data_IF_905592897205
#
_entry.id   IF_905592897205
#
_cell.length_a   1.000
_cell.length_b   1.000
_cell.length_c   1.000
_cell.angle_alpha   90.00
_cell.angle_beta   90.00
_cell.angle_gamma   90.00
#
_symmetry.space_group_name_H-M   'P 1'
#
loop_
_entity.id
_entity.type
_entity.pdbx_description
1 polymer ?
#
# COMPACT_ATOMS: atom_id res chain seq x y z
N UNK A 1 8.77 27.09 -0.96
CA UNK A 1 7.94 26.38 0.37
C UNK A 1 8.13 26.15 1.25
N UNK A 2 9.50 25.20 1.49
CA UNK A 2 10.23 25.07 2.23
C UNK A 2 10.94 25.77 3.59
N UNK A 3 11.60 27.05 3.00
CA UNK A 3 12.15 28.03 3.68
C UNK A 3 10.34 28.75 4.52
N UNK A 4 9.29 29.08 3.55
CA UNK A 4 8.10 29.21 4.37
C UNK A 4 7.96 28.42 5.65
N UNK A 5 7.60 27.12 5.60
CA UNK A 5 7.40 25.88 5.98
C UNK A 5 9.02 26.18 7.40
N UNK A 6 9.65 26.04 7.53
CA UNK A 6 10.97 26.30 8.34
C UNK A 6 10.37 28.14 9.22
N UNK A 7 10.33 29.16 8.60
CA UNK A 7 9.94 30.17 9.13
C UNK A 7 8.15 29.98 10.22
N UNK A 8 7.15 29.28 9.42
CA UNK A 8 6.31 28.76 9.95
C UNK A 8 6.37 27.86 11.10
N UNK A 9 7.10 27.32 11.38
CA UNK A 9 7.26 26.37 12.19
C UNK A 9 8.01 27.14 13.73
N UNK A 10 9.11 27.96 12.84
CA UNK A 10 9.52 29.03 14.12
C UNK A 10 8.55 29.75 15.12
N UNK A 11 7.71 30.21 14.72
CA UNK A 11 6.49 31.25 15.28
C UNK A 11 5.64 30.36 15.29
N UNK A 12 5.13 28.94 15.30
CA UNK A 12 3.52 28.66 15.52
C UNK A 12 4.07 27.15 15.59
N UNK A 13 3.47 26.59 16.60
CA UNK A 13 3.15 25.09 16.88
C UNK A 13 2.07 24.32 16.02
N UNK A 14 1.32 25.26 14.78
CA UNK A 14 0.38 24.71 13.98
C UNK A 14 1.03 22.92 12.96
N UNK A 15 0.39 22.37 12.91
CA UNK A 15 0.36 21.27 11.69
C UNK A 15 1.03 21.79 10.59
N UNK A 16 2.20 22.03 9.93
CA UNK A 16 2.57 22.59 8.64
C UNK A 16 2.80 21.41 7.94
N UNK A 17 2.21 21.40 6.30
CA UNK A 17 1.98 20.87 4.99
C UNK A 17 2.76 21.54 4.11
N UNK A 18 3.74 21.05 3.75
CA UNK A 18 5.01 21.86 2.62
C UNK A 18 4.66 21.26 1.40
N UNK A 19 4.67 21.35 0.30
CA UNK A 19 4.35 20.93 -1.05
C UNK A 19 6.35 21.35 -1.75
N UNK A 20 6.50 20.06 -2.15
CA UNK A 20 7.91 20.25 -2.92
C UNK A 20 8.02 19.68 -4.32
N UNK A 21 7.95 20.32 -5.21
CA UNK A 21 8.21 19.65 -7.06
C UNK A 21 9.16 19.40 -7.51
N UNK A 22 10.54 19.46 -6.58
CA UNK A 22 11.87 18.64 -6.78
C UNK A 22 12.81 17.94 -5.70
N UNK A 23 12.81 16.79 -6.67
CA UNK A 23 12.75 15.66 -5.65
C UNK A 23 15.07 15.83 -5.88
N UNK A 24 15.41 16.49 -6.08
CA UNK A 24 16.77 16.92 -6.05
C UNK A 24 17.57 17.22 -4.45
N UNK A 25 17.05 17.06 -3.75
CA UNK A 25 16.69 17.55 -2.39
C UNK A 25 16.45 17.10 -1.24
N UNK A 26 15.72 15.98 -1.59
CA UNK A 26 14.97 15.21 -0.54
C UNK A 26 15.82 14.72 0.76
N UNK A 27 17.01 14.28 0.49
CA UNK A 27 17.88 13.90 1.66
C UNK A 27 18.16 15.13 2.68
N UNK A 28 18.11 15.96 1.92
CA UNK A 28 18.14 17.14 2.81
C UNK A 28 17.08 17.89 3.45
N UNK A 29 15.67 17.67 2.81
CA UNK A 29 14.22 18.22 3.19
C UNK A 29 14.39 16.81 4.42
N UNK A 30 14.75 15.64 4.39
CA UNK A 30 13.90 14.38 5.17
C UNK A 30 14.76 14.79 6.70
N UNK A 31 15.59 15.26 6.41
CA UNK A 31 16.46 16.08 7.71
C UNK A 31 16.52 17.39 8.43
N UNK A 32 14.96 17.92 7.97
CA UNK A 32 14.57 19.44 8.18
C UNK A 32 13.18 18.88 8.81
N UNK A 33 12.46 19.24 10.20
CA UNK A 33 11.63 18.56 10.61
C UNK A 33 10.59 19.63 10.41
N UNK A 34 10.11 20.14 9.36
CA UNK A 34 9.16 21.06 8.65
C UNK A 34 7.89 20.37 8.37
N UNK A 35 7.17 19.15 9.22
CA UNK A 35 5.91 18.63 9.56
C UNK A 35 6.00 17.79 8.01
N UNK A 36 4.69 17.69 7.37
CA UNK A 36 4.59 16.82 6.40
C UNK A 36 4.50 17.33 5.09
N UNK A 37 5.70 16.27 4.79
CA UNK A 37 5.84 16.73 3.07
C UNK A 37 4.86 16.24 1.45
N UNK A 38 4.73 17.18 0.50
CA UNK A 38 3.36 16.68 -0.31
C UNK A 38 4.72 17.19 -1.95
N UNK A 39 4.66 15.75 -2.72
CA UNK A 39 4.99 15.53 -4.07
C UNK A 39 3.82 15.03 -4.86
N UNK A 40 3.59 16.33 -5.59
CA UNK A 40 2.83 15.64 -6.27
C UNK A 40 2.91 14.79 -7.65
N UNK A 41 4.19 14.92 -7.76
CA UNK A 41 4.22 14.26 -8.92
C UNK A 41 4.24 12.63 -8.89
N UNK A 42 4.87 12.26 -7.45
CA UNK A 42 4.81 11.07 -6.93
C UNK A 42 3.26 10.61 -6.41
N UNK A 43 2.62 11.75 -6.26
CA UNK A 43 1.08 11.24 -6.36
C UNK A 43 0.42 11.06 -7.53
N UNK A 44 0.50 12.05 -8.46
CA UNK A 44 0.87 11.65 -9.88
C UNK A 44 0.88 10.39 -10.51
N UNK A 45 2.42 9.90 -10.69
CA UNK A 45 2.62 8.88 -10.99
C UNK A 45 1.98 7.46 -9.93
N UNK A 46 1.68 7.75 -9.20
CA UNK A 46 0.75 6.41 -8.03
C UNK A 46 -0.45 6.56 -8.54
N UNK A 47 -1.35 7.34 -8.83
CA UNK A 47 -3.09 7.46 -9.40
C UNK A 47 -2.23 6.81 -11.31
N UNK A 48 -1.63 6.94 -11.76
CA UNK A 48 -1.56 6.34 -13.15
C UNK A 48 -0.84 5.03 -13.05
N UNK A 49 0.25 4.54 -12.31
CA UNK A 49 0.20 2.93 -11.69
C UNK A 49 -1.02 2.17 -11.67
N UNK A 50 -2.11 2.87 -10.35
CA UNK A 50 -3.22 2.17 -10.03
C UNK A 50 -3.80 1.89 -11.62
N UNK A 51 -4.10 3.11 -11.85
CA UNK A 51 -4.91 3.06 -13.59
C UNK A 51 -4.43 1.96 -14.54
N UNK A 52 -3.47 2.12 -14.62
CA UNK A 52 -2.39 0.74 -15.42
C UNK A 52 -2.42 -0.06 -14.98
N UNK A 53 -2.63 -0.36 -13.65
CA UNK A 53 -2.67 -1.71 -13.05
C UNK A 53 -4.12 -2.17 -12.95
N UNK A 54 -5.03 -1.54 -12.81
CA UNK A 54 -6.47 -1.87 -12.90
C UNK A 54 -6.94 -2.07 -14.24
N UNK A 55 -6.87 -1.73 -15.30
CA UNK A 55 -6.72 -1.64 -16.56
C UNK A 55 -6.36 -2.86 -16.90
N UNK A 56 -4.98 -3.25 -16.58
CA UNK A 56 -4.43 -4.63 -16.89
C UNK A 56 -5.37 -5.62 -15.89
N UNK A 57 -6.15 -5.34 -14.81
CA UNK A 57 -6.62 -6.09 -14.07
C UNK A 57 -8.28 -6.30 -14.64
N UNK A 58 -8.22 -5.86 -15.64
CA UNK A 58 -9.83 -6.19 -16.46
C UNK A 58 -9.89 -7.46 -16.89
N UNK A 59 -8.43 -8.03 -16.94
CA UNK A 59 -8.33 -9.47 -17.56
C UNK A 59 -8.20 -10.60 -16.96
N UNK A 60 -8.35 -10.15 -15.46
CA UNK A 60 -8.43 -11.42 -14.57
C UNK A 60 -7.27 -11.13 -13.60
N UNK A 61 -7.02 -9.79 -13.01
CA UNK A 61 -6.54 -9.49 -11.64
C UNK A 61 -7.53 -8.99 -10.16
N UNK A 62 -7.56 -9.97 -9.36
CA UNK A 62 -8.39 -8.94 -8.49
C UNK A 62 -7.75 -7.83 -7.44
N UNK A 63 -6.52 -7.04 -7.49
CA UNK A 63 -5.90 -5.58 -7.47
C UNK A 63 -7.14 -4.55 -7.29
N UNK A 64 -7.34 -4.25 -6.37
CA UNK A 64 -8.40 -2.78 -6.06
C UNK A 64 -6.97 -1.65 -5.91
N UNK A 65 -6.29 -2.11 -5.39
CA UNK A 65 -5.37 -0.71 -4.81
C UNK A 65 -4.72 -1.37 -4.54
N UNK A 66 -3.38 -0.19 -4.93
CA UNK A 66 -1.78 -0.46 -4.53
C UNK A 66 -1.52 1.06 -4.02
N UNK A 67 -0.64 0.85 -2.71
CA UNK A 67 0.20 1.73 -1.90
C UNK A 67 1.54 1.49 -1.92
N UNK A 68 2.24 2.37 -2.35
CA UNK A 68 3.66 2.23 -1.97
C UNK A 68 3.75 2.96 -0.84
N UNK A 69 4.91 1.55 -0.21
CA UNK A 69 5.17 2.35 1.10
C UNK A 69 6.60 1.95 1.41
N UNK A 70 7.47 2.45 2.66
CA UNK A 70 8.58 2.47 2.92
C UNK A 70 9.47 3.39 1.70
N UNK A 71 9.46 4.17 1.10
CA UNK A 71 10.00 4.87 0.35
C UNK A 71 9.89 4.25 -1.12
N UNK A 72 8.77 3.04 -1.37
CA UNK A 72 8.80 2.28 -2.67
C UNK A 72 9.46 0.88 -1.96
N UNK A 73 9.96 0.90 -1.27
CA UNK A 73 10.84 -0.18 -0.74
C UNK A 73 9.84 -1.57 -0.47
N UNK A 74 8.76 -1.16 -0.15
CA UNK A 74 7.31 -2.25 -0.21
C UNK A 74 6.42 -1.63 -0.34
N UNK A 75 5.29 -2.39 -0.97
CA UNK A 75 3.83 -2.37 -1.41
C UNK A 75 3.02 -2.99 -0.09
N UNK A 76 2.03 -2.37 -0.73
CA UNK A 76 0.59 -2.85 0.34
C UNK A 76 -0.40 -2.42 -0.98
N UNK A 77 -0.93 -3.95 -1.03
CA UNK A 77 -1.99 -4.03 -1.97
C UNK A 77 -3.46 -4.79 -1.45
N UNK A 78 -3.93 -4.54 -2.15
CA UNK A 78 -5.88 -4.39 -1.74
C UNK A 78 -6.13 -5.69 -2.76
N UNK A 79 -6.76 -6.82 -2.73
CA UNK A 79 -7.13 -7.38 -3.36
C UNK A 79 -8.88 -7.81 -3.13
N UNK A 80 -9.79 -8.17 -3.62
CA UNK A 80 -11.39 -8.17 -4.07
C UNK A 80 -11.23 -9.92 -4.23
N UNK A 81 -11.67 -10.51 -2.78
CA UNK A 81 -11.71 -12.02 -3.53
C UNK A 81 -13.21 -12.52 -4.14
N UNK A 82 -12.90 -12.74 -5.12
CA UNK A 82 -14.11 -12.39 -6.65
C UNK A 82 -14.69 -13.88 -6.20
N UNK A 83 -13.84 -15.31 -6.32
CA UNK A 83 -13.79 -16.35 -6.35
C UNK A 83 -13.12 -17.51 -6.10
N UNK A 84 -13.41 -18.69 -5.57
CA UNK A 84 -12.19 -19.76 -4.96
C UNK A 84 -11.17 -19.63 -5.66
N UNK A 85 -9.97 -19.81 -5.04
CA UNK A 85 -8.87 -20.11 -5.55
C UNK A 85 -7.85 -20.97 -4.72
N UNK A 86 -6.53 -21.09 -4.73
CA UNK A 86 -6.08 -21.54 -3.70
C UNK A 86 -5.53 -21.17 -2.49
N UNK A 87 -5.91 -20.40 -2.57
CA UNK A 87 -5.94 -19.67 -0.76
C UNK A 87 -7.30 -19.21 0.00
N UNK A 88 -8.28 -19.87 -0.45
CA UNK A 88 -9.31 -19.75 -0.09
C UNK A 88 -9.74 -20.85 0.88
N UNK A 89 -10.15 -20.47 1.65
CA UNK A 89 -10.84 -21.38 2.73
C UNK A 89 -10.01 -22.71 3.10
N UNK A 90 -8.82 -21.98 3.61
CA UNK A 90 -7.49 -22.31 3.67
C UNK A 90 -7.19 -21.92 5.40
N UNK A 91 -6.54 -22.27 6.61
CA UNK A 91 -5.78 -21.46 7.36
C UNK A 91 -4.77 -20.76 6.53
N UNK A 92 -4.92 -19.59 6.84
CA UNK A 92 -3.20 -18.80 6.73
C UNK A 92 -2.23 -19.63 7.12
N UNK A 93 -1.98 -20.42 8.29
CA UNK A 93 -0.60 -20.71 9.01
C UNK A 93 -0.49 -22.51 7.98
N UNK A 94 -1.50 -22.70 7.29
CA UNK A 94 -1.29 -23.87 6.39
C UNK A 94 -0.61 -23.32 4.55
N UNK A 95 -1.30 -22.40 4.63
CA UNK A 95 -0.72 -21.76 3.18
C UNK A 95 0.60 -21.58 3.09
N UNK A 96 1.36 -22.33 2.28
CA UNK A 96 2.66 -21.86 1.46
C UNK A 96 3.02 -20.54 1.13
N UNK A 97 3.05 -19.23 1.94
CA UNK A 97 3.39 -18.08 1.68
C UNK A 97 4.76 -17.35 1.17
N UNK A 98 5.04 -17.36 0.82
CA UNK A 98 5.89 -16.64 0.12
C UNK A 98 6.71 -15.61 1.47
N UNK A 99 7.89 -15.71 1.44
CA UNK A 99 9.02 -14.94 2.62
C UNK A 99 8.92 -12.83 2.08
N UNK A 100 9.35 -12.52 3.36
CA UNK A 100 8.76 -11.49 3.47
C UNK A 100 7.27 -10.60 2.28
N UNK A 101 6.44 -11.35 3.02
CA UNK A 101 4.68 -11.17 2.65
C UNK A 101 4.11 -11.14 4.08
N UNK A 102 3.36 -10.39 4.61
CA UNK A 102 2.15 -10.37 5.12
C UNK A 102 0.56 -9.42 4.87
N UNK A 103 -0.07 -11.10 5.43
CA UNK A 103 -1.59 -10.80 5.28
C UNK A 103 -2.00 -9.85 6.52
N UNK A 104 -1.78 -8.37 6.08
CA UNK A 104 -2.42 -7.40 6.83
C UNK A 104 -3.31 -7.06 7.40
N UNK A 105 -4.64 -7.25 6.44
CA UNK A 105 -6.05 -7.22 6.87
C UNK A 105 -6.82 -8.01 6.44
N UNK A 106 -8.45 -8.18 6.97
CA UNK A 106 -9.09 -8.71 6.25
C UNK A 106 -10.27 -8.06 6.74
N UNK A 107 -10.96 -7.64 5.57
CA UNK A 107 -12.28 -7.37 5.73
C UNK A 107 -13.30 -8.10 5.08
N UNK A 108 -14.47 -8.16 6.16
CA UNK A 108 -15.54 -9.46 6.00
C UNK A 108 -16.99 -8.05 6.03
N UNK A 109 -17.46 -8.27 4.81
CA UNK A 109 -18.99 -7.49 5.41
C UNK A 109 -18.86 -6.36 5.83
N UNK A 110 -17.35 -5.67 5.68
CA UNK A 110 -17.19 -4.36 6.75
C UNK A 110 -16.96 -4.58 7.94
N UNK A 111 -16.44 -5.45 8.33
CA UNK A 111 -15.98 -5.61 9.73
C UNK A 111 -14.26 -6.00 9.38
N UNK A 112 -13.43 -5.03 9.93
CA UNK A 112 -11.54 -5.08 9.53
C UNK A 112 -11.28 -5.99 10.72
N UNK A 113 -10.41 -6.63 10.55
CA UNK A 113 -9.65 -7.49 11.32
C UNK A 113 -8.08 -7.80 10.82
N UNK A 114 -7.40 -7.69 11.95
CA UNK A 114 -6.07 -8.22 11.71
C UNK A 114 -5.82 -9.87 11.67
N UNK A 115 -6.04 -10.44 10.53
CA UNK A 115 -5.80 -12.24 10.52
C UNK A 115 -4.91 -13.03 11.15
N UNK A 116 -5.23 -13.52 12.15
CA UNK A 116 -4.17 -14.98 12.48
C UNK A 116 -4.20 -15.74 11.56
N UNK A 117 -2.92 -17.16 12.31
CA UNK A 117 -2.76 -18.09 11.89
C UNK A 117 -3.82 -19.08 11.23
N UNK A 118 -4.90 -19.53 11.96
CA UNK A 118 -6.21 -19.88 12.10
C UNK A 118 -7.21 -19.37 11.36
N UNK A 119 -6.98 -18.11 11.12
CA UNK A 119 -7.73 -17.51 10.00
C UNK A 119 -8.17 -17.91 8.65
N UNK A 120 -8.94 -17.86 7.54
CA UNK A 120 -9.22 -17.75 6.57
C UNK A 120 -9.63 -16.84 5.59
N UNK A 121 -9.31 -16.82 4.33
CA UNK A 121 -9.04 -16.03 2.98
C UNK A 121 -11.21 -16.71 2.52
N UNK A 122 -11.75 -15.75 2.67
CA UNK A 122 -13.06 -16.29 1.60
C UNK A 122 -13.51 -15.69 0.63
N UNK A 123 -14.46 -15.96 -0.43
CA UNK A 123 -15.29 -15.29 -1.30
C UNK A 123 -15.88 -14.07 -0.81
N UNK A 124 -15.76 -12.60 -1.32
CA UNK A 124 -16.71 -11.26 -0.80
C UNK A 124 -15.72 -11.10 0.37
N UNK A 125 -14.43 -11.29 0.82
CA UNK A 125 -13.72 -10.79 1.72
C UNK A 125 -12.81 -9.60 0.67
N UNK A 126 -12.25 -8.62 1.18
CA UNK A 126 -11.30 -7.57 0.67
C UNK A 126 -9.77 -8.00 1.84
N UNK A 127 -8.69 -8.04 1.14
CA UNK A 127 -7.81 -8.42 1.72
C UNK A 127 -6.40 -7.51 1.55
N UNK A 128 -5.91 -7.22 2.46
CA UNK A 128 -4.29 -6.31 2.49
C UNK A 128 -3.40 -7.13 2.50
N UNK A 129 -2.92 -7.07 1.51
CA UNK A 129 -1.14 -7.70 0.95
C UNK A 129 -0.11 -7.13 1.73
N UNK A 130 0.70 -6.96 2.42
CA UNK A 130 2.15 -6.02 2.72
C UNK A 130 3.60 -6.73 2.29
N UNK A 131 4.25 -6.08 1.37
CA UNK A 131 5.14 -6.91 0.51
C UNK A 131 5.98 -6.21 0.09
N UNK A 132 7.49 -6.90 0.21
CA UNK A 132 8.39 -6.30 -0.94
C UNK A 132 8.88 -6.84 -2.05
N UNK A 133 7.50 -7.79 -2.36
CA UNK A 133 7.62 -8.26 -3.97
C UNK A 133 7.03 -7.35 -4.80
N UNK A 134 7.65 -6.89 -5.40
CA UNK A 134 6.82 -5.96 -6.74
C UNK A 134 6.28 -6.77 -7.85
N UNK A 135 5.01 -6.22 -8.14
CA UNK A 135 3.88 -6.94 -9.50
C UNK A 135 3.50 -7.61 -8.97
N UNK A 136 2.89 -8.20 -8.17
CA UNK A 136 1.82 -8.84 -7.68
C UNK A 136 0.86 -8.45 -8.68
N UNK A 137 -0.15 -9.36 -9.42
CA UNK A 137 -1.59 -9.23 -10.26
C UNK A 137 -2.57 -9.84 -9.38
N UNK A 138 -2.34 -10.92 -9.04
CA UNK A 138 -3.54 -11.99 -8.37
C UNK A 138 -3.21 -11.97 -6.65
N UNK A 139 -4.62 -12.88 -5.88
CA UNK A 139 -3.92 -13.23 -4.62
C UNK A 139 -3.36 -14.42 -4.72
N UNK A 140 -3.58 -15.11 -5.59
CA UNK A 140 -2.43 -16.32 -5.62
C UNK A 140 -1.17 -16.52 -5.49
N UNK A 141 -0.58 -15.16 -6.56
CA UNK A 141 0.54 -14.40 -6.18
C UNK A 141 1.21 -14.54 -4.82
N UNK A 142 0.50 -15.00 -3.52
CA UNK A 142 1.51 -14.63 -2.52
C UNK A 142 1.89 -15.92 -1.90
N UNK A 143 1.13 -17.35 -3.03
CA UNK A 143 2.11 -18.81 -2.69
C UNK A 143 3.34 -18.80 -3.03
N UNK A 144 4.22 -19.43 -2.48
CA UNK A 144 5.72 -19.80 -2.98
C UNK A 144 5.89 -21.11 -4.00
#
# INVERSE_FOLDING_TARGET
NVFLALFSKSISDAKLVAKVNRLEFDDVIDTLDIGSIIYPKNITADYILQYVRAAQNSIGSNVETLYHILDGNAEALEFAIREESQVTDIPLADLNLRKNLLVGCLNRNGHIRIPRGQDTIQVGDTVIIVTTHKGLRDITDILA
#
